data_IF_881649455147
#
_entry.id   IF_881649455147
#
_cell.length_a   1.000
_cell.length_b   1.000
_cell.length_c   1.000
_cell.angle_alpha   90.00
_cell.angle_beta   90.00
_cell.angle_gamma   90.00
#
_symmetry.space_group_name_H-M   'P 1'
#
loop_
_entity.id
_entity.type
_entity.pdbx_description
1 polymer ?
#
# COMPACT_ATOMS: atom_id res chain seq x y z
N UNK A 1 -7.19 -9.01 126.68
CA UNK A 1 -5.80 -9.60 126.30
C UNK A 1 -5.76 -9.57 124.96
N UNK A 2 -4.66 -8.39 124.25
CA UNK A 2 -3.96 -8.89 123.60
C UNK A 2 -4.22 -10.20 122.58
N UNK A 3 -4.21 -9.97 121.32
CA UNK A 3 -3.26 -10.28 120.32
C UNK A 3 -3.19 -10.01 118.93
N UNK A 4 -2.08 -9.78 118.18
CA UNK A 4 -1.79 -9.15 117.09
C UNK A 4 -1.89 -9.74 115.80
N UNK A 5 -2.15 -8.93 114.52
CA UNK A 5 -1.50 -9.32 113.61
C UNK A 5 -1.49 -9.88 112.36
N UNK A 6 -1.99 -9.59 111.35
CA UNK A 6 -1.44 -9.27 110.02
C UNK A 6 -1.46 -8.46 108.73
N UNK A 7 -0.92 -7.89 108.12
CA UNK A 7 -1.39 -7.40 106.96
C UNK A 7 -1.23 -8.05 105.60
N UNK A 8 -2.59 -7.51 104.52
CA UNK A 8 -2.63 -7.15 103.43
C UNK A 8 -2.94 -6.60 102.64
N UNK A 9 -2.98 -5.32 102.36
CA UNK A 9 -2.72 -5.19 100.93
C UNK A 9 -3.53 -5.49 100.25
N UNK A 10 -4.56 -4.41 100.39
CA UNK A 10 -5.77 -3.97 98.84
C UNK A 10 -4.67 -2.74 98.55
N UNK A 11 -3.90 -2.65 97.63
CA UNK A 11 -3.36 -1.15 96.78
C UNK A 11 -4.58 -0.92 95.96
N UNK A 12 -5.96 0.14 96.87
CA UNK A 12 -6.22 0.57 95.62
C UNK A 12 -5.89 1.50 95.24
N UNK A 13 -4.95 0.90 93.72
CA UNK A 13 -4.08 1.88 92.85
C UNK A 13 -5.48 3.15 92.57
N UNK A 14 -5.28 4.31 93.60
CA UNK A 14 -5.61 5.12 92.53
C UNK A 14 -5.17 5.50 91.42
N UNK A 15 -6.12 4.98 90.12
CA UNK A 15 -6.17 5.32 88.37
C UNK A 15 -6.21 6.71 88.70
N UNK A 16 -5.43 7.75 89.07
CA UNK A 16 -5.59 9.05 88.47
C UNK A 16 -5.80 9.00 87.31
N UNK A 17 -6.79 9.10 86.56
CA UNK A 17 -7.06 9.41 85.41
C UNK A 17 -5.99 10.95 85.17
N UNK A 18 -4.58 10.43 84.69
CA UNK A 18 -4.27 11.82 84.33
C UNK A 18 -4.99 12.50 83.09
N UNK A 19 -5.07 13.72 83.37
CA UNK A 19 -6.24 14.66 83.02
C UNK A 19 -5.22 15.10 81.54
N UNK A 20 -5.36 14.14 80.62
CA UNK A 20 -4.43 14.37 79.10
C UNK A 20 -4.34 16.07 78.53
N UNK A 21 -3.14 16.40 78.70
CA UNK A 21 -3.45 17.78 78.71
C UNK A 21 -3.67 18.41 76.91
N UNK A 22 -4.42 19.24 77.29
CA UNK A 22 -5.56 19.87 75.81
C UNK A 22 -4.59 19.97 74.74
N UNK A 23 -3.09 20.11 75.09
CA UNK A 23 -2.17 20.74 73.58
C UNK A 23 -1.67 19.09 73.18
N UNK A 24 -1.42 18.09 73.64
CA UNK A 24 -1.45 16.76 73.41
C UNK A 24 -2.75 16.17 72.06
N UNK A 25 -3.68 16.84 73.00
CA UNK A 25 -5.18 16.66 72.39
C UNK A 25 -5.15 17.04 71.09
N UNK A 26 -4.68 18.18 71.05
CA UNK A 26 -4.48 19.32 69.78
C UNK A 26 -3.69 18.79 68.34
N UNK A 27 -2.53 17.95 69.08
CA UNK A 27 -2.17 17.79 68.12
C UNK A 27 -2.13 16.03 67.87
N UNK A 28 -2.64 15.42 68.53
CA UNK A 28 -3.64 13.90 68.32
C UNK A 28 -4.71 14.36 67.50
N UNK A 29 -5.19 15.21 67.27
CA UNK A 29 -6.35 15.22 65.89
C UNK A 29 -6.01 16.14 64.92
N UNK A 30 -4.85 16.38 64.75
CA UNK A 30 -3.93 17.01 63.58
C UNK A 30 -3.19 15.85 63.00
N UNK A 31 -2.67 15.10 63.97
CA UNK A 31 -2.09 13.37 63.55
C UNK A 31 -3.80 13.00 62.79
N UNK A 32 -4.18 12.66 63.93
CA UNK A 32 -5.46 11.74 62.59
C UNK A 32 -6.24 12.51 61.42
N UNK A 33 -6.45 13.54 61.54
CA UNK A 33 -6.58 14.74 60.30
C UNK A 33 -5.38 14.08 59.35
N UNK A 34 -4.02 14.54 59.37
CA UNK A 34 -2.96 14.33 58.65
C UNK A 34 -3.07 12.64 57.94
N UNK A 35 -3.72 11.77 58.66
CA UNK A 35 -3.83 10.44 58.59
C UNK A 35 -5.00 9.91 57.57
N UNK A 36 -6.35 10.42 57.79
CA UNK A 36 -7.57 10.61 56.76
C UNK A 36 -7.09 11.45 56.09
N UNK A 37 -6.05 12.20 55.37
CA UNK A 37 -5.76 12.78 54.29
C UNK A 37 -4.58 12.52 53.59
N UNK A 38 -4.17 11.80 54.48
CA UNK A 38 -2.71 10.66 53.31
C UNK A 38 -3.53 9.29 52.99
N UNK A 39 -4.72 8.78 53.99
CA UNK A 39 -5.23 7.82 53.54
C UNK A 39 -6.05 8.20 52.63
N UNK A 40 -6.69 9.59 52.11
CA UNK A 40 -7.41 10.06 51.09
C UNK A 40 -6.61 10.02 49.79
N UNK A 41 -5.27 10.67 50.38
CA UNK A 41 -4.75 11.46 48.95
C UNK A 41 -4.20 9.87 48.45
N UNK A 42 -3.85 8.63 48.58
CA UNK A 42 -3.72 7.43 48.32
C UNK A 42 -4.77 6.63 48.00
N UNK A 43 -5.70 6.82 48.24
CA UNK A 43 -6.64 6.07 47.79
C UNK A 43 -7.35 6.67 46.45
N UNK A 44 -7.05 8.54 46.23
CA UNK A 44 -7.27 8.99 44.98
C UNK A 44 -6.29 8.87 44.31
N UNK A 45 -4.81 8.98 44.26
CA UNK A 45 -3.48 8.11 43.88
C UNK A 45 -4.04 6.89 42.98
N UNK A 46 -4.23 5.81 43.80
CA UNK A 46 -4.15 4.99 43.31
C UNK A 46 -5.72 4.27 42.03
N UNK A 47 -6.48 5.06 42.13
CA UNK A 47 -7.57 5.47 41.32
C UNK A 47 -7.50 6.11 40.29
N UNK A 48 -6.50 7.20 40.20
CA UNK A 48 -6.01 7.89 38.93
C UNK A 48 -4.84 6.93 38.29
N UNK A 49 -4.06 6.10 38.89
CA UNK A 49 -3.13 5.49 38.17
C UNK A 49 -3.73 4.09 37.76
N UNK A 50 -5.23 3.57 38.21
CA UNK A 50 -6.05 2.60 38.11
C UNK A 50 -6.93 3.28 36.07
N UNK A 51 -7.31 4.25 36.37
CA UNK A 51 -7.65 4.83 35.18
C UNK A 51 -6.24 5.31 34.35
N UNK A 52 -5.69 5.75 34.83
CA UNK A 52 -4.74 6.30 33.62
C UNK A 52 -3.73 4.28 32.80
N UNK A 53 -3.43 3.37 33.34
CA UNK A 53 -3.16 2.12 33.32
C UNK A 53 -4.76 1.80 32.42
N UNK A 54 -5.90 1.88 32.57
CA UNK A 54 -7.19 1.40 31.20
C UNK A 54 -7.24 2.45 29.97
N UNK A 55 -6.97 3.13 30.20
CA UNK A 55 -6.58 4.28 29.19
C UNK A 55 -5.63 4.27 28.76
N UNK A 56 -4.19 3.90 28.52
CA UNK A 56 -3.04 3.44 28.11
C UNK A 56 -3.30 1.95 27.53
N UNK A 57 -4.30 1.05 28.29
CA UNK A 57 -4.32 -0.46 27.44
C UNK A 57 -5.38 -0.05 26.10
N UNK A 58 -6.22 0.98 26.29
CA UNK A 58 -7.08 1.48 25.07
C UNK A 58 -6.49 1.98 23.95
N UNK A 59 -5.78 2.99 24.44
CA UNK A 59 -4.64 3.34 23.43
C UNK A 59 -3.90 2.49 22.94
N UNK A 60 -3.36 2.12 23.36
CA UNK A 60 -2.18 0.96 22.63
C UNK A 60 -3.00 -0.69 21.92
N UNK A 61 -4.31 -0.51 22.30
CA UNK A 61 -5.11 -1.73 21.26
C UNK A 61 -5.66 -0.80 20.09
N UNK A 62 -6.23 0.17 20.49
CA UNK A 62 -6.73 1.34 19.60
C UNK A 62 -5.86 1.81 18.37
N UNK A 63 -4.05 1.75 18.86
CA UNK A 63 -3.11 1.84 17.73
C UNK A 63 -3.00 0.88 16.98
N UNK A 64 -2.64 -0.33 17.47
CA UNK A 64 -2.66 -1.35 16.98
C UNK A 64 -3.72 -2.16 15.94
N UNK A 65 -5.11 -1.84 16.00
CA UNK A 65 -5.93 -1.62 15.08
C UNK A 65 -5.89 -0.76 14.24
N UNK A 66 -5.42 0.42 14.42
CA UNK A 66 -5.26 1.13 12.73
C UNK A 66 -4.09 0.66 12.36
N UNK A 67 -2.98 0.49 12.91
CA UNK A 67 -2.08 -0.25 12.06
C UNK A 67 -2.31 -1.73 11.48
N UNK A 68 -3.22 -2.39 11.73
CA UNK A 68 -3.35 -3.49 11.41
C UNK A 68 -4.56 -3.18 10.31
N UNK A 69 -5.28 -2.48 10.58
CA UNK A 69 -6.00 -1.76 9.30
C UNK A 69 -5.42 -1.24 7.96
N UNK A 70 -4.55 -0.28 8.01
CA UNK A 70 -3.28 0.35 7.42
C UNK A 70 -2.78 -0.74 6.64
N UNK A 71 -2.42 -2.16 7.51
CA UNK A 71 -1.48 -3.22 6.84
C UNK A 71 -2.82 -4.15 5.76
N UNK A 72 -3.65 -4.27 6.32
CA UNK A 72 -4.69 -5.27 5.46
C UNK A 72 -5.19 -4.47 4.46
N UNK A 73 -5.01 -2.81 4.18
CA UNK A 73 -5.55 -2.17 3.24
C UNK A 73 -4.38 -2.19 1.82
N UNK A 74 -3.07 -2.01 2.60
CA UNK A 74 -2.01 -2.43 1.53
C UNK A 74 -2.33 -3.96 0.74
N UNK A 75 -2.10 -4.63 1.48
CA UNK A 75 -2.41 -6.23 1.08
C UNK A 75 -3.64 -6.49 0.13
N UNK A 76 -4.61 -5.78 0.41
CA UNK A 76 -6.10 -5.90 -0.37
C UNK A 76 -5.47 -5.27 -1.82
N UNK A 77 -5.02 -3.87 -1.90
CA UNK A 77 -4.62 -3.35 -2.84
C UNK A 77 -3.59 -3.75 -3.75
N UNK A 78 -2.82 -4.60 -3.32
CA UNK A 78 -1.57 -5.62 -4.34
C UNK A 78 -1.93 -6.22 -5.42
N UNK A 79 -3.08 -6.75 -5.67
CA UNK A 79 -3.79 -7.21 -6.97
C UNK A 79 -4.04 -6.35 -8.16
N UNK A 80 -4.26 -5.44 -7.48
CA UNK A 80 -4.75 -4.25 -8.23
C UNK A 80 -3.54 -3.25 -8.86
N UNK A 81 -2.40 -2.96 -8.15
CA UNK A 81 -1.10 -2.45 -7.90
C UNK A 81 -0.04 -3.54 -9.39
N UNK A 82 -0.27 -4.74 -9.32
CA UNK A 82 0.19 -5.97 -9.64
C UNK A 82 -0.53 -5.65 -11.15
N UNK A 83 -1.21 -5.57 -11.19
CA UNK A 83 -2.64 -5.36 -12.64
C UNK A 83 -1.71 -4.32 -13.59
N UNK A 84 -1.74 -3.53 -13.13
CA UNK A 84 -1.59 -1.79 -13.25
C UNK A 84 -0.27 -2.51 -14.20
N UNK A 85 1.07 -2.90 -13.49
CA UNK A 85 2.14 -3.06 -13.84
C UNK A 85 2.11 -3.87 -14.92
N UNK A 86 1.11 -4.99 -15.10
CA UNK A 86 1.09 -5.32 -16.22
C UNK A 86 0.78 -5.48 -17.05
N UNK A 87 -0.70 -4.09 -17.21
CA UNK A 87 -1.12 -3.52 -18.03
C UNK A 87 -0.40 -2.27 -18.86
N UNK A 88 0.55 -2.18 -18.04
CA UNK A 88 1.84 -1.12 -18.51
C UNK A 88 2.99 -1.61 -19.59
N UNK A 89 3.28 -2.77 -18.51
CA UNK A 89 3.96 -3.41 -19.97
C UNK A 89 3.25 -3.95 -20.84
N UNK A 90 2.22 -4.77 -20.93
CA UNK A 90 1.14 -4.65 -22.44
C UNK A 90 1.03 -3.35 -22.81
N UNK A 91 0.69 -2.08 -22.65
CA UNK A 91 0.52 -0.83 -23.28
C UNK A 91 2.03 -1.14 -24.05
N UNK A 92 3.18 -0.71 -23.70
CA UNK A 92 4.66 -0.43 -24.24
C UNK A 92 5.26 -1.66 -25.19
N UNK A 93 4.47 -2.58 -24.95
CA UNK A 93 4.58 -4.19 -25.72
C UNK A 93 3.57 -3.61 -27.43
N UNK A 94 2.24 -3.43 -26.94
CA UNK A 94 1.71 -3.33 -27.69
C UNK A 94 1.95 -1.83 -28.70
N UNK A 95 2.21 -0.47 -28.37
CA UNK A 95 2.67 0.20 -28.84
C UNK A 95 3.99 0.32 -29.89
N UNK A 96 4.71 -0.87 -29.15
CA UNK A 96 6.11 -1.17 -29.94
C UNK A 96 5.97 -1.76 -31.42
N UNK A 97 4.86 -2.89 -31.13
CA UNK A 97 4.68 -3.93 -32.27
C UNK A 97 3.49 -2.49 -33.03
N UNK A 98 2.88 -1.73 -33.12
CA UNK A 98 1.93 -0.76 -33.50
C UNK A 98 2.74 0.05 -34.58
N UNK A 99 4.20 0.73 -33.65
CA UNK A 99 5.23 1.17 -34.59
C UNK A 99 6.18 0.16 -35.53
N UNK A 100 5.80 -1.12 -35.47
CA UNK A 100 6.56 -2.11 -36.41
C UNK A 100 5.66 -2.19 -37.35
N UNK A 101 4.30 -2.43 -36.98
CA UNK A 101 3.54 -2.86 -37.99
C UNK A 101 3.53 -1.58 -39.14
N UNK A 102 3.21 -0.12 -38.18
CA UNK A 102 3.52 1.30 -39.39
C UNK A 102 4.89 1.04 -40.33
N UNK A 103 5.88 0.86 -39.87
CA UNK A 103 7.55 0.93 -40.72
C UNK A 103 6.78 0.31 -42.06
N UNK A 104 6.54 -1.44 -41.69
CA UNK A 104 6.56 -2.43 -42.25
C UNK A 104 5.20 -2.35 -43.67
N UNK A 105 4.19 -1.41 -43.36
CA UNK A 105 3.30 -0.90 -44.15
C UNK A 105 4.31 0.08 -45.20
N UNK A 106 4.54 1.11 -44.20
CA UNK A 106 5.79 2.25 -45.42
C UNK A 106 6.44 1.41 -46.37
N UNK A 107 7.26 0.51 -45.60
CA UNK A 107 8.14 -0.27 -46.46
C UNK A 107 7.82 -0.93 -47.73
N UNK A 108 6.30 -1.75 -47.23
CA UNK A 108 5.77 -2.26 -48.78
C UNK A 108 4.70 -1.21 -49.82
N UNK A 109 4.75 0.06 -48.85
CA UNK A 109 4.24 0.81 -50.15
C UNK A 109 5.00 1.32 -50.80
N UNK A 110 6.22 1.65 -50.43
CA UNK A 110 7.48 2.38 -50.95
C UNK A 110 8.17 1.32 -52.17
N UNK A 111 8.09 -0.33 -51.30
CA UNK A 111 8.33 -1.32 -52.60
C UNK A 111 7.92 -1.55 -54.01
N UNK A 112 5.90 -0.88 -53.81
CA UNK A 112 4.93 -1.52 -54.55
C UNK A 112 5.30 0.05 -55.14
N UNK A 113 5.45 1.21 -55.49
CA UNK A 113 5.77 2.53 -55.78
C UNK A 113 7.25 2.23 -56.60
N UNK A 114 7.95 1.71 -55.89
CA UNK A 114 9.53 1.68 -57.22
C UNK A 114 9.29 0.44 -58.09
N UNK A 115 8.28 -0.13 -57.96
CA UNK A 115 7.58 -1.02 -58.89
C UNK A 115 6.61 -0.77 -59.52
N UNK A 116 5.87 0.32 -59.13
CA UNK A 116 5.35 1.24 -60.73
C UNK A 116 5.77 2.56 -61.33
N UNK A 117 6.54 3.00 -61.04
CA UNK A 117 7.98 3.39 -61.46
C UNK A 117 8.78 3.20 -62.44
N UNK A 118 8.63 1.68 -62.31
CA UNK A 118 9.79 0.76 -62.79
C UNK A 118 8.79 0.33 -64.38
N UNK A 119 7.56 -0.01 -64.26
CA UNK A 119 6.30 -0.13 -64.92
C UNK A 119 5.62 0.88 -66.30
N UNK A 120 6.11 2.11 -65.39
CA UNK A 120 5.93 3.40 -66.15
C UNK A 120 6.83 3.60 -67.31
N UNK A 121 8.28 3.64 -66.71
CA UNK A 121 9.68 3.81 -67.19
C UNK A 121 9.72 2.63 -68.57
N UNK A 122 8.99 1.88 -68.67
CA UNK A 122 9.26 0.57 -69.53
C UNK A 122 7.63 0.94 -70.37
N UNK A 123 6.95 1.49 -70.48
CA UNK A 123 5.56 1.81 -71.15
C UNK A 123 6.56 2.89 -72.22
N UNK A 124 7.07 3.82 -71.57
CA UNK A 124 7.46 5.06 -72.67
C UNK A 124 8.81 4.73 -73.47
N UNK A 125 9.66 3.57 -73.46
CA UNK A 125 10.51 3.45 -74.02
C UNK A 125 10.44 1.90 -75.27
N UNK A 126 10.18 2.75 -76.53
CA UNK A 126 9.47 2.29 -77.46
C UNK A 126 10.12 0.84 -78.28
N UNK A 127 11.59 0.90 -77.85
CA UNK A 127 12.80 0.39 -78.31
C UNK A 127 12.76 -1.08 -77.48
N UNK A 128 11.94 -1.46 -77.80
CA UNK A 128 12.13 -3.26 -76.78
C UNK A 128 13.45 -4.18 -76.62
N UNK A 129 14.42 -4.19 -76.13
CA UNK A 129 15.31 -4.80 -75.66
C UNK A 129 15.18 -5.20 -74.33
N UNK A 130 14.12 -6.07 -73.62
CA UNK A 130 14.13 -6.54 -72.46
C UNK A 130 16.02 -7.56 -72.00
N UNK A 131 16.85 -6.23 -71.77
CA UNK A 131 17.89 -6.74 -71.29
C UNK A 131 18.05 -7.42 -70.58
N UNK A 132 18.99 -8.61 -69.81
CA UNK A 132 18.93 -9.35 -68.93
C UNK A 132 19.25 -8.42 -67.59
N UNK A 133 20.13 -7.31 -67.38
CA UNK A 133 19.87 -6.26 -66.43
C UNK A 133 18.45 -6.07 -65.94
N UNK A 134 17.41 -5.63 -66.78
CA UNK A 134 16.34 -5.43 -66.69
C UNK A 134 15.24 -6.05 -65.98
N UNK A 135 15.44 -7.46 -66.55
CA UNK A 135 14.83 -9.15 -65.95
C UNK A 135 15.57 -8.81 -64.12
N UNK A 136 16.14 -9.30 -64.03
CA UNK A 136 17.37 -9.09 -62.64
C UNK A 136 16.62 -7.84 -61.97
N UNK A 137 16.44 -6.54 -62.34
CA UNK A 137 15.92 -5.35 -61.70
C UNK A 137 14.21 -5.38 -61.39
N UNK A 138 13.69 -6.44 -62.28
CA UNK A 138 12.01 -7.09 -62.07
C UNK A 138 12.24 -7.83 -60.95
N UNK A 139 12.76 -9.23 -61.24
CA UNK A 139 12.81 -10.15 -59.86
C UNK A 139 12.95 -9.74 -58.97
N UNK A 140 14.21 -8.73 -58.40
CA UNK A 140 14.64 -8.11 -56.88
C UNK A 140 13.57 -7.38 -56.27
N UNK A 141 13.04 -6.41 -57.40
CA UNK A 141 11.95 -5.66 -57.03
C UNK A 141 10.75 -6.44 -56.55
N UNK A 142 10.52 -7.10 -57.15
CA UNK A 142 9.24 -8.57 -57.24
C UNK A 142 9.67 -9.05 -55.58
N UNK A 143 11.27 -9.66 -55.55
CA UNK A 143 11.52 -9.97 -54.65
C UNK A 143 11.03 -9.20 -53.08
N UNK A 144 11.20 -7.89 -53.46
CA UNK A 144 11.03 -7.12 -51.97
C UNK A 144 10.11 -6.66 -51.74
N UNK A 145 8.83 -7.31 -52.99
CA UNK A 145 7.51 -6.52 -52.18
C UNK A 145 6.72 -7.88 -51.62
N UNK A 146 7.54 -8.81 -51.93
CA UNK A 146 7.05 -10.42 -51.57
C UNK A 146 7.41 -10.66 -49.99
N UNK A 147 9.07 -9.45 -49.57
CA UNK A 147 9.60 -10.11 -48.38
C UNK A 147 8.67 -9.11 -47.95
N UNK A 148 8.49 -7.56 -47.96
CA UNK A 148 7.66 -6.41 -47.34
C UNK A 148 6.35 -7.06 -46.97
N UNK A 149 5.51 -7.60 -48.05
CA UNK A 149 4.00 -8.13 -48.03
C UNK A 149 3.88 -8.99 -46.33
N UNK A 150 5.08 -9.78 -46.69
CA UNK A 150 5.31 -11.10 -45.43
C UNK A 150 5.79 -10.99 -44.36
N UNK A 151 6.65 -9.71 -44.06
CA UNK A 151 6.98 -8.81 -42.96
C UNK A 151 5.54 -7.68 -42.50
N UNK A 152 5.07 -7.19 -43.34
CA UNK A 152 3.40 -6.57 -42.61
C UNK A 152 2.91 -7.39 -42.08
N UNK A 153 2.20 -8.77 -43.21
CA UNK A 153 1.37 -9.49 -42.27
C UNK A 153 2.01 -10.50 -40.94
N UNK A 154 3.16 -10.41 -40.87
CA UNK A 154 3.79 -10.80 -39.20
C UNK A 154 3.64 -9.66 -38.14
N UNK A 155 4.20 -8.35 -38.60
CA UNK A 155 3.84 -7.66 -37.89
C UNK A 155 2.65 -7.06 -37.64
N UNK A 156 1.42 -7.08 -38.31
CA UNK A 156 0.05 -6.98 -38.44
C UNK A 156 -0.79 -8.42 -37.40
N UNK A 157 -0.29 -9.48 -37.42
CA UNK A 157 -0.31 -10.38 -36.16
C UNK A 157 0.15 -10.30 -34.90
N UNK A 158 1.10 -9.75 -34.89
CA UNK A 158 1.52 -9.44 -33.27
C UNK A 158 1.24 -8.17 -33.10
N UNK A 159 0.64 -6.87 -33.81
CA UNK A 159 -0.32 -6.26 -33.38
C UNK A 159 -1.81 -6.50 -33.07
N UNK A 160 -1.61 -7.22 -33.56
CA UNK A 160 -3.38 -7.99 -33.28
C UNK A 160 -3.33 -8.52 -32.22
N UNK A 161 -2.42 -9.60 -31.93
CA UNK A 161 -2.04 -9.92 -30.26
C UNK A 161 -1.69 -9.18 -29.17
N UNK A 162 -0.83 -8.13 -29.67
CA UNK A 162 -0.22 -7.39 -28.35
C UNK A 162 -1.27 -6.63 -27.98
N UNK A 163 -2.36 -5.92 -28.83
CA UNK A 163 -3.27 -4.92 -28.51
C UNK A 163 -4.59 -6.00 -27.81
N UNK A 164 -5.02 -6.95 -28.16
CA UNK A 164 -5.47 -8.63 -27.56
C UNK A 164 -5.52 -8.28 -25.85
N UNK A 165 -3.93 -8.32 -25.54
CA UNK A 165 -3.32 -8.96 -24.68
C UNK A 165 -3.49 -7.21 -24.03
N UNK A 166 -3.17 -6.28 -24.49
CA UNK A 166 -2.81 -5.40 -23.23
C UNK A 166 -4.65 -4.83 -23.16
N UNK A 167 -5.81 -4.97 -24.32
CA UNK A 167 -7.10 -4.97 -23.48
C UNK A 167 -7.44 -5.86 -22.56
N UNK A 168 -7.07 -6.95 -22.76
CA UNK A 168 -7.38 -8.11 -21.68
C UNK A 168 -6.64 -7.86 -20.10
N UNK A 169 -5.15 -7.39 -20.17
CA UNK A 169 -5.05 -6.68 -18.98
C UNK A 169 -5.50 -5.13 -18.39
N UNK A 170 -5.96 -4.13 -19.60
CA UNK A 170 -6.78 -3.06 -19.18
C UNK A 170 -7.84 -3.85 -18.02
N UNK A 171 -8.78 -4.41 -18.85
CA UNK A 171 -10.24 -4.92 -18.07
C UNK A 171 -10.02 -5.59 -17.19
N UNK A 172 -8.62 -6.62 -16.40
CA UNK A 172 -8.38 -7.42 -15.45
C UNK A 172 -8.26 -5.86 -14.36
N UNK A 173 -7.63 -5.31 -14.96
CA UNK A 173 -7.35 -4.00 -14.01
C UNK A 173 -7.96 -2.89 -13.57
N UNK A 174 -8.91 -2.70 -14.11
CA UNK A 174 -10.69 -2.20 -14.24
C UNK A 174 -11.64 -2.73 -13.30
N UNK A 175 -11.47 -4.14 -13.34
CA UNK A 175 -12.21 -5.16 -12.97
C UNK A 175 -11.70 -4.99 -11.57
N UNK A 176 -10.57 -5.26 -11.26
CA UNK A 176 -9.99 -5.33 -9.85
C UNK A 176 -10.13 -3.49 -9.23
N UNK A 177 -9.47 -2.38 -10.18
CA UNK A 177 -10.33 -1.07 -9.44
C UNK A 177 -11.81 -1.05 -9.30
N UNK A 178 -12.44 -1.57 -9.77
CA UNK A 178 -14.38 -1.56 -9.28
C UNK A 178 -13.95 -2.14 -7.68
N UNK A 179 -13.85 -3.35 -7.59
CA UNK A 179 -13.93 -4.31 -6.78
C UNK A 179 -13.07 -3.88 -5.74
N UNK A 180 -12.07 -3.01 -5.40
CA UNK A 180 -10.67 -2.59 -4.68
C UNK A 180 -11.04 -1.06 -4.36
N UNK A 181 -11.64 -0.56 -5.11
CA UNK A 181 -12.05 0.95 -4.80
C UNK A 181 -11.53 1.86 -3.73
N UNK A 182 -12.29 1.43 -2.23
CA UNK A 182 -11.62 1.81 -0.80
C UNK A 182 -10.19 1.44 -0.90
N UNK A 183 -9.58 0.15 -0.62
CA UNK A 183 -8.49 -0.21 -0.66
C UNK A 183 -7.25 0.65 -1.42
N UNK A 184 -7.92 0.63 -2.60
CA UNK A 184 -6.95 1.55 -3.57
C UNK A 184 -6.58 2.66 -3.36
N UNK A 185 -7.83 3.89 -3.19
CA UNK A 185 -7.99 4.75 -2.74
C UNK A 185 -7.05 4.94 -1.39
N UNK A 186 -7.57 4.41 -0.82
CA UNK A 186 -6.73 4.26 0.92
C UNK A 186 -5.00 4.08 0.60
N UNK A 187 -4.46 2.91 -0.36
CA UNK A 187 -3.21 3.11 -0.77
C UNK A 187 -2.73 3.88 -1.71
N UNK A 188 -3.31 4.46 -2.47
CA UNK A 188 -2.34 5.67 -3.35
C UNK A 188 -2.22 6.95 -2.28
N UNK A 189 -2.66 7.35 -0.99
CA UNK A 189 -1.50 8.16 -0.24
C UNK A 189 -0.75 7.38 0.19
N UNK A 190 -0.40 6.11 0.67
CA UNK A 190 0.63 5.21 1.02
C UNK A 190 2.39 5.16 0.44
N UNK A 191 1.16 4.46 -1.04
CA UNK A 191 1.83 3.98 -1.93
C UNK A 191 3.33 5.42 -2.66
N UNK A 192 2.70 6.13 -2.78
CA UNK A 192 2.92 7.84 -3.73
C UNK A 192 4.43 7.98 -2.60
N UNK A 193 4.46 7.96 -1.08
CA UNK A 193 5.40 8.07 -0.77
C UNK A 193 6.53 6.91 -0.18
N UNK A 194 6.36 6.45 -0.71
CA UNK A 194 7.22 5.17 -0.61
C UNK A 194 8.09 4.66 -1.90
N UNK A 195 7.78 4.97 -3.33
CA UNK A 195 8.39 5.45 -4.05
C UNK A 195 9.01 6.83 -4.69
#
# INVERSE_FOLDING_TARGET
MEQNGNNSEEESECVQEEEVDPRIQGELEKLNQSTDDINRCESELEDFRQRFRVVLVEATVKLDELMKKIGRAVDESKPYWEARKVARKAQVEAQKATQEFQRAVEILRAAKETIALAEEKLLEEDSRQFDSAWQEMLNHATQRVMEAEQARTRSEAEHRKTAANYNLCISRMRQLEKKLKRSVNKSRSGVVLSS
#
